data_IF_966737379439
#
_entry.id   IF_966737379439
#
_cell.length_a   1.000
_cell.length_b   1.000
_cell.length_c   1.000
_cell.angle_alpha   90.00
_cell.angle_beta   90.00
_cell.angle_gamma   90.00
#
_symmetry.space_group_name_H-M   'P 1'
#
loop_
_entity.id
_entity.type
_entity.pdbx_description
1 polymer ?
#
# COMPACT_ATOMS: atom_id res chain seq x y z
N UNK A 1 -6.38 89.76 -0.81
CA UNK A 1 -6.47 91.36 -0.77
C UNK A 1 -6.90 91.58 -1.89
N UNK A 2 -8.34 91.91 -1.95
CA UNK A 2 -9.17 92.43 -3.57
C UNK A 2 -8.69 93.99 -3.58
N UNK A 3 -8.21 94.74 -4.16
CA UNK A 3 -8.56 95.95 -4.46
C UNK A 3 -9.40 96.27 -5.43
N UNK A 4 -10.29 96.84 -5.30
CA UNK A 4 -12.00 97.11 -5.69
C UNK A 4 -11.21 98.98 -6.40
N UNK A 5 -11.31 98.87 -7.52
CA UNK A 5 -11.20 100.08 -8.04
C UNK A 5 -12.41 100.52 -8.74
N UNK A 6 -13.11 101.76 -7.38
CA UNK A 6 -14.20 102.18 -8.03
C UNK A 6 -14.36 103.54 -8.58
N UNK A 7 -14.42 104.05 -9.31
CA UNK A 7 -13.97 105.71 -9.69
C UNK A 7 -15.97 106.23 -9.25
N UNK A 8 -16.49 106.56 -8.54
CA UNK A 8 -17.40 106.72 -8.60
C UNK A 8 -17.27 108.22 -7.30
N UNK A 9 -17.04 109.40 -7.31
CA UNK A 9 -17.95 110.33 -6.35
C UNK A 9 -19.30 110.69 -6.55
N UNK A 10 -19.96 110.73 -5.35
CA UNK A 10 -21.07 111.15 -4.97
C UNK A 10 -21.58 111.68 -3.66
N UNK A 11 -20.84 112.62 -2.99
CA UNK A 11 -21.52 113.49 -1.98
C UNK A 11 -23.30 113.86 -2.18
N UNK A 12 -24.34 113.96 -1.40
CA UNK A 12 -24.52 113.91 -0.13
C UNK A 12 -25.65 113.16 0.31
N UNK A 13 -25.90 113.04 1.73
CA UNK A 13 -26.75 113.05 2.75
C UNK A 13 -28.52 112.31 2.47
N UNK A 14 -28.41 111.41 2.76
CA UNK A 14 -29.76 110.89 4.12
C UNK A 14 -29.52 109.39 4.36
N UNK A 15 -30.13 109.24 5.38
CA UNK A 15 -30.33 108.00 6.24
C UNK A 15 -30.85 106.72 5.19
N UNK A 16 -30.33 105.76 4.08
CA UNK A 16 -30.69 104.80 3.71
C UNK A 16 -29.94 103.63 3.86
N UNK A 17 -30.08 102.56 4.96
CA UNK A 17 -29.06 101.60 4.76
C UNK A 17 -29.16 100.68 3.34
N UNK A 18 -27.61 100.35 2.93
CA UNK A 18 -27.25 99.50 1.79
C UNK A 18 -27.20 98.18 2.18
N UNK A 19 -28.43 97.36 2.21
CA UNK A 19 -28.29 96.19 2.22
C UNK A 19 -27.19 95.68 0.91
N UNK A 20 -25.98 95.22 0.80
CA UNK A 20 -25.08 94.01 0.06
C UNK A 20 -25.61 92.92 0.65
N UNK A 21 -26.80 92.96 -0.80
CA UNK A 21 -27.39 91.32 -1.35
C UNK A 21 -25.98 90.83 -1.50
N UNK A 22 -25.30 89.77 -0.90
CA UNK A 22 -24.12 89.01 -1.80
C UNK A 22 -24.89 88.15 -2.47
N UNK A 23 -24.74 88.23 -4.10
CA UNK A 23 -25.04 87.38 -4.26
C UNK A 23 -24.61 85.80 -4.70
N UNK A 24 -25.66 85.01 -4.14
CA UNK A 24 -25.38 83.38 -4.36
C UNK A 24 -24.39 82.97 -4.99
N UNK A 25 -23.14 82.94 -5.00
CA UNK A 25 -22.03 82.59 -6.60
C UNK A 25 -22.74 81.05 -6.89
N UNK A 26 -23.14 81.16 -8.21
CA UNK A 26 -23.26 79.87 -9.20
C UNK A 26 -22.65 78.53 -8.98
N UNK A 27 -23.12 77.83 -8.18
CA UNK A 27 -22.53 76.15 -8.33
C UNK A 27 -20.85 75.84 -9.02
N UNK A 28 -21.62 76.64 -10.19
CA UNK A 28 -20.36 76.36 -11.55
C UNK A 28 -19.47 77.04 -11.08
N UNK A 29 -19.59 78.51 -10.70
CA UNK A 29 -18.24 79.39 -10.72
C UNK A 29 -17.57 78.49 -9.76
N UNK A 30 -17.89 78.37 -8.05
CA UNK A 30 -17.45 77.59 -7.29
C UNK A 30 -16.40 76.35 -7.73
N UNK A 31 -17.30 75.66 -8.88
CA UNK A 31 -16.95 73.99 -9.26
C UNK A 31 -15.17 74.93 -10.38
N UNK A 32 -15.76 76.42 -11.36
CA UNK A 32 -14.62 76.84 -12.46
C UNK A 32 -13.60 76.75 -11.37
N UNK A 33 -13.22 77.52 -9.85
CA UNK A 33 -12.28 78.16 -9.40
C UNK A 33 -11.73 76.74 -8.75
N UNK A 34 -11.80 75.87 -8.59
CA UNK A 34 -11.58 74.88 -8.04
C UNK A 34 -11.24 73.75 -8.34
N UNK A 35 -11.04 74.19 -10.25
CA UNK A 35 -10.83 72.77 -11.09
C UNK A 35 -9.46 72.21 -10.98
N UNK A 36 -8.55 72.80 -10.05
CA UNK A 36 -7.31 72.24 -10.08
C UNK A 36 -6.85 71.29 -8.83
N UNK A 37 -8.03 71.79 -7.66
CA UNK A 37 -8.22 70.80 -6.85
C UNK A 37 -9.03 69.09 -6.95
N UNK A 38 -10.29 69.58 -7.78
CA UNK A 38 -11.14 68.51 -8.47
C UNK A 38 -10.30 67.30 -9.21
N UNK A 39 -9.21 68.26 -10.23
CA UNK A 39 -8.41 67.37 -10.92
C UNK A 39 -7.21 66.57 -10.09
N UNK A 40 -6.46 66.78 -8.89
CA UNK A 40 -5.99 66.33 -8.04
C UNK A 40 -7.07 65.11 -7.50
N UNK A 41 -8.10 65.30 -7.14
CA UNK A 41 -8.99 64.31 -6.71
C UNK A 41 -9.22 63.45 -7.31
N UNK A 42 -9.44 63.95 -8.96
CA UNK A 42 -9.43 62.42 -9.81
C UNK A 42 -8.79 61.87 -10.25
N UNK A 43 -6.91 62.32 -9.81
CA UNK A 43 -5.56 61.85 -10.41
C UNK A 43 -5.61 60.71 -8.93
N UNK A 44 -5.81 61.51 -7.87
CA UNK A 44 -5.89 60.20 -6.66
C UNK A 44 -6.77 59.21 -6.47
N UNK A 45 -8.02 59.37 -7.02
CA UNK A 45 -8.97 58.20 -7.06
C UNK A 45 -8.70 57.23 -8.60
N UNK A 46 -8.09 57.92 -9.62
CA UNK A 46 -7.89 57.06 -10.75
C UNK A 46 -6.63 56.19 -10.06
N UNK A 47 -5.59 56.63 -9.52
CA UNK A 47 -4.30 56.00 -8.91
C UNK A 47 -4.64 55.27 -7.94
N UNK A 48 -5.35 55.36 -7.20
CA UNK A 48 -6.00 54.01 -6.26
C UNK A 48 -6.48 53.21 -6.68
N UNK A 49 -7.49 53.05 -7.59
CA UNK A 49 -8.44 52.17 -8.22
C UNK A 49 -7.44 51.41 -8.79
N UNK A 50 -6.69 51.99 -9.63
CA UNK A 50 -5.18 51.47 -10.65
C UNK A 50 -4.48 50.45 -9.69
N UNK A 51 -4.36 51.03 -8.84
CA UNK A 51 -3.48 50.56 -7.59
C UNK A 51 -4.45 49.05 -7.01
N UNK A 52 -5.28 49.13 -6.62
CA UNK A 52 -6.12 48.49 -5.84
C UNK A 52 -6.52 47.37 -6.96
N UNK A 53 -6.95 47.53 -8.24
CA UNK A 53 -7.51 46.57 -8.75
C UNK A 53 -5.76 46.16 -9.33
N UNK A 54 -4.91 46.65 -9.63
CA UNK A 54 -3.58 45.48 -9.72
C UNK A 54 -3.15 44.22 -8.78
N UNK A 55 -3.34 45.39 -7.35
CA UNK A 55 -3.35 44.40 -6.22
C UNK A 55 -3.61 43.04 -5.68
N UNK A 56 -5.09 43.53 -6.19
CA UNK A 56 -6.14 42.32 -6.24
C UNK A 56 -5.76 41.13 -7.36
N UNK A 57 -5.49 41.63 -8.85
CA UNK A 57 -4.95 40.79 -9.46
C UNK A 57 -3.80 39.78 -9.45
N UNK A 58 -2.74 40.86 -8.36
CA UNK A 58 -1.54 39.71 -8.37
C UNK A 58 -1.87 38.92 -7.30
N UNK A 59 -2.43 39.48 -6.27
CA UNK A 59 -3.10 38.55 -5.05
C UNK A 59 -4.20 37.67 -5.26
N UNK A 60 -4.74 37.84 -6.32
CA UNK A 60 -5.23 36.23 -6.72
C UNK A 60 -4.55 35.51 -7.60
N UNK A 61 -3.67 36.15 -8.11
CA UNK A 61 -2.82 35.22 -9.32
C UNK A 61 -1.76 34.60 -8.32
N UNK A 62 -1.37 35.13 -7.36
CA UNK A 62 -0.52 34.22 -5.98
C UNK A 62 -1.42 33.10 -4.99
N UNK A 63 -2.65 33.55 -5.01
CA UNK A 63 -3.15 32.67 -4.31
C UNK A 63 -3.52 31.25 -5.27
N UNK A 64 -3.86 31.34 -6.33
CA UNK A 64 -3.95 30.53 -7.07
C UNK A 64 -2.50 29.59 -7.63
N UNK A 65 -1.85 30.53 -7.57
CA UNK A 65 -0.62 29.60 -7.98
C UNK A 65 -0.14 28.87 -6.43
N UNK A 66 -0.55 29.01 -5.45
CA UNK A 66 -0.17 28.83 -3.98
C UNK A 66 -1.01 27.39 -3.92
N UNK A 67 -2.26 27.60 -4.29
CA UNK A 67 -3.05 26.26 -4.36
C UNK A 67 -2.94 24.97 -4.97
N UNK A 68 -2.43 25.78 -6.51
CA UNK A 68 -1.97 24.46 -7.41
C UNK A 68 -0.94 23.84 -7.19
N UNK A 69 -0.04 24.79 -6.38
CA UNK A 69 1.22 23.98 -5.96
C UNK A 69 0.95 23.03 -4.61
N UNK A 70 0.35 23.68 -3.67
CA UNK A 70 -0.39 22.94 -2.82
C UNK A 70 -1.20 21.44 -3.17
N UNK A 71 -1.93 21.87 -4.22
CA UNK A 71 -2.88 20.42 -4.84
C UNK A 71 -2.04 19.44 -5.24
N UNK A 72 -0.75 20.18 -6.10
CA UNK A 72 0.31 19.43 -6.95
C UNK A 72 0.95 18.04 -5.82
N UNK A 73 1.69 19.30 -4.65
CA UNK A 73 2.53 18.42 -3.51
C UNK A 73 1.12 17.58 -2.89
N UNK A 74 -0.12 17.68 -2.09
CA UNK A 74 -0.39 16.46 -1.77
C UNK A 74 -0.72 15.34 -3.02
N UNK A 75 -1.03 15.83 -3.90
CA UNK A 75 -1.86 14.74 -5.05
C UNK A 75 0.20 13.35 -4.89
N UNK A 76 0.86 14.26 -5.30
CA UNK A 76 2.70 13.79 -5.24
C UNK A 76 2.96 12.74 -3.61
N UNK A 77 2.35 13.81 -2.74
CA UNK A 77 2.56 12.81 -1.55
C UNK A 77 1.71 11.95 -1.07
N UNK A 78 0.24 11.72 -1.61
CA UNK A 78 -0.87 10.58 -1.82
C UNK A 78 -0.11 9.89 -2.45
N UNK A 79 0.35 9.68 -3.71
CA UNK A 79 0.72 8.61 -5.24
C UNK A 79 1.97 7.98 -3.82
N UNK A 80 3.48 8.82 -3.83
CA UNK A 80 4.27 8.44 -2.97
C UNK A 80 3.73 7.74 -1.82
N UNK A 81 2.88 8.07 -1.21
CA UNK A 81 2.47 7.01 0.12
C UNK A 81 1.71 5.61 -0.90
N UNK A 82 0.78 5.90 -1.55
CA UNK A 82 0.26 4.54 -2.40
C UNK A 82 1.57 3.21 -3.07
N UNK A 83 2.16 4.15 -3.39
CA UNK A 83 3.52 3.36 -3.93
C UNK A 83 4.23 2.77 -2.48
N UNK A 84 4.92 3.46 -1.80
CA UNK A 84 5.22 2.85 -0.28
C UNK A 84 4.09 1.60 0.45
N UNK A 85 2.95 2.12 0.15
CA UNK A 85 2.04 0.54 0.52
C UNK A 85 2.27 -0.32 -0.45
N UNK A 86 2.73 -0.34 -1.62
CA UNK A 86 1.94 -1.44 -2.44
C UNK A 86 3.63 -2.14 -3.08
N UNK A 87 4.42 -1.34 -1.91
CA UNK A 87 6.25 -2.66 -2.14
C UNK A 87 5.91 -2.68 -0.81
N UNK A 88 5.59 -2.31 0.14
CA UNK A 88 5.44 -3.43 1.10
C UNK A 88 4.78 -4.87 1.62
N UNK A 89 3.68 -4.45 0.35
CA UNK A 89 2.88 -5.82 -0.05
C UNK A 89 3.74 -6.51 -0.94
N UNK A 90 4.36 -6.13 -1.68
CA UNK A 90 5.65 -6.65 -3.25
C UNK A 90 6.44 -7.49 -1.88
N UNK A 91 6.55 -7.10 -0.72
CA UNK A 91 7.79 -7.48 0.10
C UNK A 91 7.20 -8.74 0.68
N UNK A 92 5.81 -8.44 1.29
CA UNK A 92 5.33 -9.13 2.57
C UNK A 92 4.84 -10.55 1.52
N UNK A 93 4.46 -10.51 0.05
CA UNK A 93 4.36 -11.74 -0.74
C UNK A 93 5.35 -12.17 -0.87
N UNK A 94 6.87 -11.55 -1.23
CA UNK A 94 8.37 -12.43 -1.64
C UNK A 94 8.36 -12.93 -0.63
N UNK A 95 8.17 -12.56 0.48
CA UNK A 95 8.39 -13.26 1.85
C UNK A 95 7.65 -14.57 1.72
N UNK A 96 6.05 -14.80 1.99
CA UNK A 96 5.36 -15.61 1.85
C UNK A 96 5.90 -16.82 0.74
N UNK A 97 6.01 -16.33 -0.65
CA UNK A 97 6.66 -17.19 -1.53
C UNK A 97 7.77 -17.75 -1.03
N UNK A 98 8.83 -17.29 -0.31
CA UNK A 98 9.97 -17.89 -0.02
C UNK A 98 9.30 -18.75 1.03
N UNK A 99 8.90 -18.48 2.10
CA UNK A 99 8.05 -19.10 3.17
C UNK A 99 7.30 -20.67 2.41
N UNK A 100 6.56 -20.78 1.74
CA UNK A 100 6.03 -21.76 0.59
C UNK A 100 6.62 -22.50 0.25
N UNK A 101 7.91 -21.93 -0.59
CA UNK A 101 9.05 -22.94 -1.40
C UNK A 101 9.82 -23.54 -0.28
N UNK A 102 9.96 -22.92 0.85
CA UNK A 102 10.82 -23.85 2.02
C UNK A 102 10.05 -24.80 2.60
N UNK A 103 8.71 -24.21 2.68
CA UNK A 103 8.04 -25.68 3.51
C UNK A 103 7.60 -26.21 2.85
N UNK A 104 7.89 -26.10 1.61
CA UNK A 104 6.76 -27.59 0.39
C UNK A 104 8.21 -28.27 0.21
N UNK A 105 9.44 -27.81 -0.13
CA UNK A 105 10.62 -28.55 0.07
C UNK A 105 10.75 -29.49 1.59
N UNK A 106 10.33 -28.84 2.58
CA UNK A 106 10.95 -29.68 4.03
C UNK A 106 9.78 -30.71 4.09
N UNK A 107 8.21 -30.88 3.19
CA UNK A 107 6.92 -31.23 3.69
C UNK A 107 7.31 -32.33 2.44
N UNK A 108 8.03 -32.50 1.14
CA UNK A 108 8.53 -33.09 0.32
C UNK A 108 9.53 -34.10 0.50
N UNK A 109 10.40 -33.33 1.32
CA UNK A 109 11.20 -34.39 2.34
C UNK A 109 10.74 -35.37 3.18
N UNK A 110 9.96 -34.41 3.97
CA UNK A 110 9.65 -35.82 4.72
C UNK A 110 8.47 -36.62 4.64
N UNK A 111 8.21 -36.67 3.19
CA UNK A 111 6.73 -37.52 3.20
C UNK A 111 7.34 -38.57 2.49
N UNK A 112 8.98 -38.33 1.61
CA UNK A 112 9.77 -39.64 0.81
C UNK A 112 10.84 -40.49 2.43
N UNK A 113 10.73 -39.49 3.13
CA UNK A 113 11.33 -39.85 4.60
C UNK A 113 10.15 -40.90 5.26
N UNK A 114 8.93 -40.52 5.39
CA UNK A 114 8.00 -41.50 5.79
C UNK A 114 7.82 -42.72 5.38
N UNK A 115 7.90 -42.69 3.84
CA UNK A 115 7.57 -43.84 3.06
C UNK A 115 8.63 -44.60 2.95
N UNK A 116 10.42 -44.37 2.94
CA UNK A 116 11.33 -44.94 3.54
C UNK A 116 11.23 -45.61 4.47
N UNK A 117 10.53 -45.22 6.06
CA UNK A 117 11.05 -45.73 6.94
C UNK A 117 9.77 -46.31 7.63
N UNK A 118 8.35 -46.76 6.38
CA UNK A 118 7.71 -47.37 6.08
C UNK A 118 7.98 -49.00 5.68
N UNK A 119 9.14 -48.86 4.43
CA UNK A 119 9.21 -49.73 3.66
C UNK A 119 10.21 -50.23 5.06
N UNK A 120 11.43 -49.87 5.69
CA UNK A 120 12.36 -50.46 6.62
C UNK A 120 11.78 -51.28 7.97
N UNK A 121 10.37 -50.56 8.04
CA UNK A 121 9.57 -51.27 9.57
C UNK A 121 8.99 -52.58 8.86
N UNK A 122 8.63 -52.29 7.68
CA UNK A 122 7.84 -53.68 6.90
C UNK A 122 8.85 -54.52 6.84
N UNK A 123 10.11 -54.39 6.23
CA UNK A 123 10.80 -55.33 5.96
C UNK A 123 11.60 -55.69 7.47
N UNK A 124 12.10 -54.87 8.17
CA UNK A 124 12.18 -55.61 10.12
C UNK A 124 10.71 -56.16 9.89
N UNK A 125 9.86 -55.81 10.42
CA UNK A 125 8.44 -56.88 10.71
C UNK A 125 8.65 -58.17 9.54
N UNK A 126 9.05 -58.16 8.65
CA UNK A 126 8.93 -59.76 7.96
C UNK A 126 10.23 -60.58 8.13
N UNK A 127 11.10 -59.76 8.68
CA UNK A 127 12.97 -60.34 9.43
C UNK A 127 12.00 -61.12 10.64
N UNK A 128 11.14 -60.53 11.75
CA UNK A 128 10.56 -61.01 13.12
C UNK A 128 10.25 -62.10 12.39
N UNK A 129 9.70 -62.00 11.25
CA UNK A 129 8.71 -63.55 11.53
C UNK A 129 9.40 -65.02 11.33
N UNK A 130 10.63 -64.64 10.80
CA UNK A 130 11.55 -65.58 10.92
C UNK A 130 12.34 -65.71 12.07
N UNK A 131 12.18 -65.08 12.98
CA UNK A 131 12.83 -65.48 14.59
C UNK A 131 12.88 -66.60 14.80
N UNK A 132 12.07 -67.40 14.60
CA UNK A 132 11.80 -68.87 14.84
C UNK A 132 13.41 -69.64 14.06
N UNK A 133 14.08 -69.60 13.42
CA UNK A 133 14.92 -69.70 12.79
C UNK A 133 16.05 -69.35 13.01
N UNK A 134 16.25 -68.02 14.19
CA UNK A 134 17.48 -67.76 14.46
C UNK A 134 17.77 -68.54 16.28
N UNK A 135 19.29 -68.83 16.20
CA UNK A 135 19.24 -69.67 17.74
C UNK A 135 20.24 -68.97 18.70
N UNK A 136 20.07 -67.53 18.59
CA UNK A 136 21.11 -66.74 19.35
C UNK A 136 20.52 -65.84 19.68
N UNK A 137 20.26 -65.94 21.21
CA UNK A 137 19.24 -64.67 22.09
C UNK A 137 20.03 -63.17 21.68
N UNK A 138 20.89 -63.21 21.41
CA UNK A 138 21.90 -61.85 21.21
C UNK A 138 21.33 -61.11 19.90
N UNK A 139 21.16 -62.47 18.83
CA UNK A 139 20.80 -61.99 17.15
C UNK A 139 19.20 -61.32 17.39
N UNK A 140 18.06 -62.02 18.02
CA UNK A 140 16.98 -61.64 18.35
C UNK A 140 16.93 -60.33 18.97
N UNK A 141 17.52 -59.76 20.25
CA UNK A 141 17.26 -58.79 20.73
C UNK A 141 17.86 -57.78 19.99
N UNK A 142 18.79 -57.61 19.18
CA UNK A 142 19.40 -57.02 18.14
C UNK A 142 18.76 -56.52 17.53
N UNK A 143 17.80 -57.62 16.62
CA UNK A 143 16.42 -57.66 15.60
C UNK A 143 15.12 -56.58 16.59
N UNK A 144 15.14 -56.71 17.74
CA UNK A 144 13.55 -56.34 18.24
C UNK A 144 14.41 -54.65 18.70
N UNK A 145 15.92 -53.98 18.94
CA UNK A 145 16.25 -52.95 18.86
C UNK A 145 16.18 -52.25 17.84
N UNK A 146 16.71 -53.03 16.59
CA UNK A 146 16.50 -52.02 14.95
C UNK A 146 15.45 -51.57 14.62
N UNK A 147 13.95 -52.81 14.86
CA UNK A 147 12.85 -52.87 15.03
C UNK A 147 12.02 -51.75 15.67
N UNK A 148 12.52 -51.38 17.24
CA UNK A 148 12.17 -50.53 18.04
C UNK A 148 12.45 -49.07 17.17
N UNK A 149 13.93 -48.78 17.01
CA UNK A 149 14.53 -47.50 16.29
C UNK A 149 13.93 -47.34 14.97
N UNK A 150 13.46 -47.90 14.47
CA UNK A 150 12.97 -47.70 12.69
C UNK A 150 11.55 -47.41 12.94
N UNK A 151 10.93 -47.47 13.77
CA UNK A 151 9.64 -47.60 14.35
C UNK A 151 9.22 -46.29 14.71
N UNK A 152 10.35 -46.03 16.15
CA UNK A 152 10.28 -44.34 16.85
C UNK A 152 10.94 -43.17 15.91
N UNK A 153 11.77 -43.47 14.86
CA UNK A 153 12.43 -42.52 13.88
C UNK A 153 10.68 -42.39 12.50
N UNK A 154 10.26 -43.73 12.16
CA UNK A 154 8.76 -43.61 11.62
C UNK A 154 7.87 -42.34 12.41
N UNK A 155 7.99 -42.58 13.32
CA UNK A 155 6.96 -41.74 14.49
C UNK A 155 7.37 -40.49 14.36
N UNK A 156 8.80 -40.00 14.14
CA UNK A 156 9.18 -38.49 14.25
C UNK A 156 9.17 -38.02 12.91
N UNK A 157 9.47 -38.73 11.71
CA UNK A 157 8.70 -38.27 10.42
C UNK A 157 7.29 -37.82 10.60
N UNK A 158 6.37 -38.98 10.91
CA UNK A 158 5.05 -38.50 11.13
C UNK A 158 4.79 -37.48 11.93
N UNK A 159 5.57 -37.03 12.48
CA UNK A 159 5.30 -35.92 13.78
C UNK A 159 5.45 -34.16 12.77
N UNK A 160 6.65 -34.82 12.13
CA UNK A 160 7.54 -33.47 11.40
C UNK A 160 6.36 -33.47 9.94
N UNK A 161 5.52 -34.35 9.23
CA UNK A 161 5.04 -34.29 8.74
C UNK A 161 3.50 -33.24 8.72
N UNK A 162 3.02 -33.80 10.05
CA UNK A 162 1.46 -32.66 10.27
C UNK A 162 2.33 -31.19 10.87
N UNK A 163 3.76 -31.31 11.06
CA UNK A 163 4.17 -29.84 11.35
C UNK A 163 4.15 -29.43 10.25
N UNK A 164 4.66 -29.58 9.36
CA UNK A 164 5.18 -28.73 7.84
C UNK A 164 4.13 -29.05 6.82
N UNK A 165 3.08 -29.96 7.46
CA UNK A 165 1.33 -30.00 6.48
C UNK A 165 1.07 -29.00 7.02
N UNK A 166 1.09 -28.26 8.24
CA UNK A 166 -0.10 -27.49 9.57
C UNK A 166 0.59 -26.12 8.73
N UNK A 167 1.71 -26.01 8.89
CA UNK A 167 2.80 -24.53 8.37
C UNK A 167 2.28 -23.76 7.22
N UNK A 168 2.03 -25.36 6.26
CA UNK A 168 1.61 -24.87 4.82
C UNK A 168 0.40 -24.62 4.76
N UNK A 169 -0.48 -25.40 5.20
CA UNK A 169 -2.12 -24.68 5.17
C UNK A 169 -2.12 -23.54 5.84
N UNK A 170 -1.68 -23.18 7.15
CA UNK A 170 -1.78 -21.66 7.97
C UNK A 170 -1.07 -20.70 6.85
N UNK A 171 -0.40 -20.62 5.48
CA UNK A 171 0.46 -19.82 4.61
C UNK A 171 -0.61 -19.77 4.00
N UNK A 172 -1.73 -20.63 3.18
CA UNK A 172 -2.67 -20.19 2.19
C UNK A 172 -3.93 -19.97 2.90
N UNK A 173 -4.72 -19.36 2.20
CA UNK A 173 -6.43 -18.86 2.95
C UNK A 173 -7.49 -20.15 2.96
N UNK A 174 -7.95 -20.05 4.22
CA UNK A 174 -8.73 -21.37 3.80
C UNK A 174 -9.94 -21.17 2.90
N UNK A 175 -10.38 -22.30 2.13
CA UNK A 175 -11.41 -22.30 1.41
C UNK A 175 -11.16 -21.71 -0.21
N UNK A 176 -9.17 -21.42 -0.32
CA UNK A 176 -9.26 -21.36 -1.31
C UNK A 176 -8.89 -22.41 -2.45
N UNK A 177 -9.64 -21.83 -3.54
CA UNK A 177 -10.22 -23.02 -4.51
C UNK A 177 -8.61 -23.45 -5.49
N UNK A 178 -8.24 -22.41 -5.23
CA UNK A 178 -6.47 -22.91 -5.85
C UNK A 178 -5.58 -23.94 -5.55
N UNK A 179 -5.87 -24.13 -4.23
CA UNK A 179 -5.21 -24.71 -3.32
C UNK A 179 -5.38 -26.22 -3.18
N UNK A 180 -6.88 -26.47 -3.61
CA UNK A 180 -7.94 -27.39 -3.07
C UNK A 180 -7.28 -28.99 -3.26
N UNK A 181 -6.34 -28.66 -4.84
CA UNK A 181 -5.73 -29.99 -5.68
C UNK A 181 -4.54 -30.46 -4.71
N UNK A 182 -4.33 -29.28 -4.17
CA UNK A 182 -2.64 -29.81 -3.34
C UNK A 182 -3.22 -30.66 -2.37
N UNK A 183 -4.10 -29.87 -1.65
CA UNK A 183 -4.53 -30.09 0.03
C UNK A 183 -5.09 -31.74 -0.63
N UNK A 184 -6.24 -31.88 -1.21
CA UNK A 184 -6.75 -33.33 -1.69
C UNK A 184 -5.42 -34.47 -1.77
N UNK A 185 -3.86 -34.19 -2.86
CA UNK A 185 -3.07 -34.90 -2.49
C UNK A 185 -1.91 -34.98 -1.51
N UNK A 186 -2.40 -33.98 0.08
CA UNK A 186 -1.66 -34.30 0.87
C UNK A 186 -2.71 -34.82 2.44
N UNK A 187 -3.78 -34.88 1.62
CA UNK A 187 -5.01 -36.13 2.48
C UNK A 187 -4.36 -37.39 2.38
N UNK A 188 -4.46 -37.86 0.67
CA UNK A 188 -4.24 -39.04 0.56
C UNK A 188 -3.05 -39.68 1.17
N UNK A 189 -1.52 -38.45 1.06
CA UNK A 189 -0.41 -38.70 1.66
C UNK A 189 -0.54 -39.31 3.32
N UNK A 190 -1.51 -38.26 4.06
CA UNK A 190 -1.93 -38.38 5.38
C UNK A 190 -2.78 -40.32 5.53
N UNK A 191 -3.42 -40.61 4.41
CA UNK A 191 -4.48 -41.80 5.12
C UNK A 191 -3.10 -43.28 4.33
N UNK A 192 -2.39 -42.71 3.15
CA UNK A 192 -1.12 -43.89 3.06
C UNK A 192 -0.11 -43.77 4.15
N UNK A 193 0.25 -42.70 4.90
CA UNK A 193 0.93 -43.09 6.31
C UNK A 193 0.55 -43.79 7.40
N UNK A 194 -1.11 -43.89 7.29
CA UNK A 194 -1.65 -44.83 8.13
C UNK A 194 -1.69 -46.12 7.67
N UNK A 195 -1.68 -46.46 6.47
CA UNK A 195 -1.47 -47.82 5.87
C UNK A 195 -0.29 -48.43 5.59
N UNK A 196 -0.21 -49.21 6.64
CA UNK A 196 1.37 -50.16 7.12
C UNK A 196 1.76 -51.09 6.31
N UNK A 197 0.82 -51.43 5.78
CA UNK A 197 0.95 -52.73 4.44
C UNK A 197 1.68 -51.66 3.15
N UNK A 198 1.86 -50.75 2.77
CA UNK A 198 2.89 -50.07 1.91
C UNK A 198 4.21 -50.49 1.61
N UNK A 199 4.96 -51.15 0.97
CA UNK A 199 5.85 -51.52 0.55
C UNK A 199 6.80 -50.88 -0.29
N UNK A 200 6.12 -50.37 -1.31
CA UNK A 200 6.96 -49.47 -2.63
C UNK A 200 6.99 -47.82 -2.47
N UNK A 201 8.04 -47.13 -2.95
CA UNK A 201 8.03 -45.57 -2.73
C UNK A 201 6.69 -45.17 -3.92
N UNK A 202 6.10 -44.45 -3.64
CA UNK A 202 4.96 -44.33 -4.60
C UNK A 202 5.41 -42.52 -5.01
N UNK A 203 6.41 -42.50 -5.80
CA UNK A 203 6.57 -41.29 -6.23
C UNK A 203 5.50 -40.39 -6.66
N UNK A 204 4.69 -40.72 -7.35
CA UNK A 204 3.47 -40.47 -8.37
C UNK A 204 2.55 -39.23 -7.33
N UNK A 205 2.49 -39.61 -5.91
CA UNK A 205 2.19 -38.63 -4.98
C UNK A 205 2.48 -37.26 -5.18
N UNK A 206 3.62 -37.55 -4.94
CA UNK A 206 5.37 -36.91 -4.68
C UNK A 206 5.15 -35.86 -5.55
N UNK A 207 5.35 -36.12 -7.05
CA UNK A 207 5.49 -35.35 -7.95
C UNK A 207 3.79 -34.31 -8.37
N UNK A 208 2.86 -35.27 -8.05
CA UNK A 208 1.27 -34.79 -8.30
C UNK A 208 1.23 -33.17 -7.24
N UNK A 209 2.09 -33.53 -5.88
CA UNK A 209 2.23 -32.37 -5.25
C UNK A 209 3.11 -31.01 -5.42
N UNK A 210 4.04 -31.84 -6.33
CA UNK A 210 5.06 -30.55 -6.77
C UNK A 210 4.63 -30.13 -7.94
N UNK A 211 3.83 -30.82 -8.91
CA UNK A 211 3.19 -29.80 -9.81
C UNK A 211 2.31 -28.78 -9.27
N UNK A 212 1.66 -29.07 -8.33
CA UNK A 212 0.30 -28.26 -7.91
C UNK A 212 0.72 -27.08 -7.16
N UNK A 213 2.12 -27.16 -6.86
CA UNK A 213 2.78 -26.46 -5.80
C UNK A 213 3.52 -25.35 -7.09
N UNK A 214 4.25 -25.67 -8.46
CA UNK A 214 4.83 -25.41 -8.83
C UNK A 214 3.64 -24.24 -9.58
N UNK A 215 2.43 -25.08 -9.66
CA UNK A 215 1.33 -23.83 -10.41
C UNK A 215 0.63 -22.94 -9.79
N UNK A 216 0.69 -23.07 -8.47
CA UNK A 216 0.11 -22.07 -7.22
C UNK A 216 1.42 -20.94 -7.35
N UNK A 217 2.90 -21.72 -6.95
CA UNK A 217 3.63 -20.31 -6.97
C UNK A 217 3.87 -19.57 -8.44
N UNK A 218 3.71 -20.33 -9.28
CA UNK A 218 4.15 -19.68 -10.62
C UNK A 218 2.53 -18.59 -10.55
N UNK A 219 1.35 -18.97 -10.66
CA UNK A 219 0.46 -17.36 -10.99
C UNK A 219 0.71 -16.62 -9.70
N UNK A 220 1.35 -16.90 -8.81
CA UNK A 220 1.32 -15.94 -7.68
C UNK A 220 2.67 -15.22 -8.18
N UNK A 221 3.77 -15.63 -8.12
CA UNK A 221 4.84 -14.73 -9.10
C UNK A 221 4.49 -14.22 -9.88
N UNK A 222 3.65 -14.72 -11.42
CA UNK A 222 3.27 -13.67 -12.32
C UNK A 222 2.33 -11.99 -11.69
N UNK A 223 1.68 -12.79 -10.42
CA UNK A 223 0.81 -11.69 -9.98
C UNK A 223 2.22 -10.44 -9.14
N UNK A 224 2.61 -11.14 -8.52
CA UNK A 224 3.62 -9.95 -7.88
C UNK A 224 4.55 -9.55 -8.84
N UNK A 225 4.88 -9.77 -9.80
CA UNK A 225 5.68 -9.26 -10.85
C UNK A 225 5.05 -7.88 -11.70
N UNK A 226 3.78 -8.29 -12.04
CA UNK A 226 2.59 -7.33 -12.48
C UNK A 226 2.55 -5.73 -11.36
N UNK A 227 2.74 -6.35 -10.51
CA UNK A 227 2.81 -5.10 -9.26
C UNK A 227 3.91 -4.09 -8.83
N UNK A 228 5.03 -4.76 -9.14
CA UNK A 228 6.57 -4.27 -8.81
C UNK A 228 6.99 -3.47 -10.27
N UNK A 229 6.01 -3.60 -11.25
CA UNK A 229 6.73 -3.22 -12.36
C UNK A 229 6.07 -2.03 -12.40
N UNK A 230 4.54 -1.45 -12.54
CA UNK A 230 3.59 -0.04 -12.15
C UNK A 230 4.37 0.98 -11.44
N UNK A 231 5.35 0.72 -10.67
CA UNK A 231 6.23 1.61 -9.90
C UNK A 231 7.65 2.11 -10.41
N UNK A 232 7.77 2.10 -11.96
CA UNK A 232 9.11 2.17 -12.25
C UNK A 232 8.63 2.85 -14.11
N UNK A 233 7.32 3.71 -13.89
CA UNK A 233 6.77 4.66 -15.31
C UNK A 233 6.32 5.85 -14.78
#
# INVERSE_FOLDING_TARGET
MAKIDSDVLIKAESVIPIELVQSSKNFVDIALANVPFLVTICVVICAATVTYRSNRKSVESQNKLSQDALERQTTLANEAKDAEHQDKISEFRHHWLQEVRGTAADLIKVIHECQYFTMVRNLADDRTKELDKIDSELEVKKLYDELKESYDTLMQKRADFYKHNAKLRLLFKNGDTQTKALFNHLDVVLQDMGALDKRALDNQVIESITVELQKILKDEWEITKKRSWASNT
#
